data_IF_030345852821
#
_entry.id   IF_030345852821
#
_cell.length_a   1.000
_cell.length_b   1.000
_cell.length_c   1.000
_cell.angle_alpha   90.00
_cell.angle_beta   90.00
_cell.angle_gamma   90.00
#
_symmetry.space_group_name_H-M   'P 1'
#
loop_
_entity.id
_entity.type
_entity.pdbx_description
1 polymer ?
#
# COMPACT_ATOMS: atom_id res chain seq x y z
N UNK A 1 -6.44 -29.16 21.99
CA UNK A 1 -6.91 -27.47 21.91
C UNK A 1 -7.28 -27.39 20.83
N UNK A 2 -8.79 -26.66 21.31
CA UNK A 2 -9.86 -26.76 20.27
C UNK A 2 -9.57 -25.21 19.12
N UNK A 3 -9.61 -25.44 17.69
CA UNK A 3 -9.64 -24.52 16.41
C UNK A 3 -10.18 -23.28 17.45
N UNK A 4 -9.42 -21.91 17.06
CA UNK A 4 -9.84 -20.50 16.93
C UNK A 4 -10.97 -20.15 15.88
N UNK A 5 -12.04 -20.07 16.10
CA UNK A 5 -12.73 -19.27 14.73
C UNK A 5 -12.82 -17.05 14.54
N UNK A 6 -12.35 -17.30 13.96
CA UNK A 6 -12.32 -15.79 13.54
C UNK A 6 -12.92 -15.33 12.63
N UNK A 7 -13.78 -13.84 12.43
CA UNK A 7 -14.31 -13.48 11.68
C UNK A 7 -13.80 -12.32 10.75
N UNK A 8 -13.67 -11.95 9.97
CA UNK A 8 -12.92 -10.47 9.34
C UNK A 8 -13.81 -9.93 8.71
N UNK A 9 -14.92 -8.72 8.85
CA UNK A 9 -15.54 -8.19 7.99
C UNK A 9 -14.78 -7.53 7.19
N UNK A 10 -15.46 -7.46 6.44
CA UNK A 10 -14.90 -6.39 4.95
C UNK A 10 -13.77 -7.63 4.28
N UNK A 11 -14.44 -7.21 2.67
CA UNK A 11 -13.40 -7.64 1.25
C UNK A 11 -12.58 -6.88 1.28
N UNK A 12 -12.27 -5.48 1.30
CA UNK A 12 -11.71 -4.53 0.87
C UNK A 12 -10.05 -5.04 1.43
N UNK A 13 -9.20 -4.36 0.83
CA UNK A 13 -7.57 -4.56 1.05
C UNK A 13 -7.24 -4.62 2.33
N UNK A 14 -7.58 -4.14 3.29
CA UNK A 14 -7.23 -4.00 4.72
C UNK A 14 -8.38 -5.36 5.26
N UNK A 15 -9.08 -5.29 4.61
CA UNK A 15 -9.73 -6.82 5.43
C UNK A 15 -9.39 -7.99 5.09
N UNK A 16 -8.67 -8.27 3.40
CA UNK A 16 -7.78 -9.28 2.76
C UNK A 16 -6.98 -9.11 3.47
N UNK A 17 -5.95 -8.57 3.66
CA UNK A 17 -4.59 -8.50 3.90
C UNK A 17 -4.42 -8.70 5.69
N UNK A 18 -5.99 -8.20 6.25
CA UNK A 18 -5.98 -9.13 7.79
C UNK A 18 -6.26 -9.93 8.18
N UNK A 19 -6.88 -10.33 7.37
CA UNK A 19 -7.29 -12.42 7.09
C UNK A 19 -6.20 -13.20 6.81
N UNK A 20 -5.26 -12.82 5.70
CA UNK A 20 -4.18 -13.52 5.34
C UNK A 20 -2.67 -13.43 6.78
N UNK A 21 -2.85 -11.95 7.14
CA UNK A 21 -2.15 -12.45 8.82
C UNK A 21 -2.77 -12.63 9.67
N UNK A 22 -3.59 -12.65 10.14
CA UNK A 22 -4.10 -13.89 10.99
C UNK A 22 -3.97 -15.10 10.67
N UNK A 23 -4.36 -15.74 9.67
CA UNK A 23 -4.21 -17.11 9.05
C UNK A 23 -3.04 -17.49 9.38
N UNK A 24 -1.88 -16.72 9.09
CA UNK A 24 -0.27 -16.81 9.54
C UNK A 24 0.38 -16.69 10.71
N UNK A 25 -0.13 -16.43 11.63
CA UNK A 25 0.40 -15.88 13.00
C UNK A 25 -0.82 -16.54 13.88
N UNK A 26 -1.66 -16.47 13.82
CA UNK A 26 -2.44 -17.08 14.96
C UNK A 26 -2.66 -18.70 14.72
N UNK A 27 -1.61 -19.88 15.48
CA UNK A 27 -1.65 -20.55 15.63
C UNK A 27 -2.88 -21.82 15.60
N UNK A 28 -3.51 -22.71 14.68
CA UNK A 28 -4.60 -23.63 15.03
C UNK A 28 -6.03 -22.33 15.07
N UNK A 29 -5.92 -21.70 14.01
CA UNK A 29 -7.36 -20.54 13.17
C UNK A 29 -7.94 -21.23 12.60
N UNK A 30 -9.43 -20.90 12.48
CA UNK A 30 -9.83 -20.63 11.05
C UNK A 30 -10.28 -19.50 10.73
N UNK A 31 -10.24 -18.67 9.47
CA UNK A 31 -10.61 -17.44 9.20
C UNK A 31 -11.60 -17.60 8.15
N UNK A 32 -12.61 -16.34 8.38
CA UNK A 32 -13.85 -16.71 7.81
C UNK A 32 -14.00 -14.98 7.48
N UNK A 33 -13.91 -14.13 6.26
CA UNK A 33 -13.97 -13.40 5.33
C UNK A 33 -15.72 -12.88 5.13
N UNK A 34 -16.15 -12.06 6.09
CA UNK A 34 -17.84 -12.17 5.34
C UNK A 34 -17.81 -10.40 5.17
N UNK A 35 -18.51 -10.04 3.76
CA UNK A 35 -18.66 -8.79 3.36
C UNK A 35 -20.06 -8.50 2.48
N UNK A 36 -20.65 -7.75 2.41
CA UNK A 36 -21.66 -7.27 0.75
C UNK A 36 -21.02 -7.32 0.07
N UNK A 37 -19.79 -7.10 -0.45
CA UNK A 37 -19.51 -6.97 -1.65
C UNK A 37 -18.14 -7.54 -1.31
N UNK A 38 -17.66 -8.04 -2.59
CA UNK A 38 -16.25 -8.43 -2.43
C UNK A 38 -15.25 -7.82 -4.14
N UNK A 39 -14.52 -8.42 -4.88
CA UNK A 39 -14.25 -7.73 -6.01
C UNK A 39 -14.82 -8.35 -7.21
N UNK A 40 -14.95 -7.27 -7.94
CA UNK A 40 -14.25 -6.33 -8.55
C UNK A 40 -15.06 -4.55 -7.62
N UNK A 41 -15.88 -4.70 -6.56
CA UNK A 41 -17.02 -3.86 -6.36
C UNK A 41 -16.76 -2.97 -4.66
N UNK A 42 -15.42 -2.87 -4.52
CA UNK A 42 -14.81 -2.16 -3.55
C UNK A 42 -13.95 -1.10 -3.50
N UNK A 43 -14.15 -0.71 -2.52
CA UNK A 43 -13.38 1.60 -2.37
C UNK A 43 -12.09 0.87 -2.92
N UNK A 44 -11.52 -0.54 -2.17
CA UNK A 44 -9.76 -0.64 -2.80
C UNK A 44 -10.00 -1.26 -4.48
N UNK A 45 -10.89 -1.45 -5.18
CA UNK A 45 -10.98 -1.98 -6.48
C UNK A 45 -10.48 0.07 -7.28
N UNK A 46 -11.31 0.61 -6.97
CA UNK A 46 -11.30 2.13 -7.58
C UNK A 46 -9.98 2.62 -7.27
N UNK A 47 -9.21 2.77 -6.23
CA UNK A 47 -8.14 3.21 -5.64
C UNK A 47 -6.95 3.51 -6.68
N UNK A 48 -6.02 4.46 -6.76
CA UNK A 48 -5.47 4.39 -7.77
C UNK A 48 -4.06 3.55 -7.79
N UNK A 49 -4.27 2.96 -6.42
CA UNK A 49 -2.78 2.18 -5.98
C UNK A 49 -1.47 2.60 -5.81
N UNK A 50 -1.52 4.02 -5.59
CA UNK A 50 0.38 4.30 -5.53
C UNK A 50 0.18 4.60 -3.87
N UNK A 51 1.71 3.60 -3.38
CA UNK A 51 1.86 3.67 -1.74
C UNK A 51 3.33 5.27 -1.82
N UNK A 52 2.04 6.40 -1.80
CA UNK A 52 2.31 7.33 -0.93
C UNK A 52 1.77 7.60 0.31
N UNK A 53 2.40 8.29 1.47
CA UNK A 53 1.49 7.62 2.63
C UNK A 53 1.12 9.56 2.92
N UNK A 54 -0.11 9.71 3.38
CA UNK A 54 -0.50 11.02 4.03
C UNK A 54 -0.09 11.01 5.34
N UNK A 55 0.01 11.76 5.49
CA UNK A 55 0.13 12.90 7.09
C UNK A 55 -1.38 12.53 7.66
N UNK A 56 -1.52 12.00 9.00
CA UNK A 56 -2.89 11.46 9.93
C UNK A 56 -2.28 12.30 10.94
N UNK A 57 -3.20 12.89 11.32
CA UNK A 57 -3.26 14.30 12.59
C UNK A 57 -3.39 13.61 13.95
N UNK A 58 -4.51 12.54 13.81
CA UNK A 58 -4.43 11.57 15.58
C UNK A 58 -3.87 10.30 15.36
N UNK A 59 -2.19 10.21 14.80
CA UNK A 59 -1.44 9.15 14.67
C UNK A 59 -0.12 9.73 14.68
N UNK A 60 0.42 8.97 15.87
CA UNK A 60 2.08 9.53 15.72
C UNK A 60 2.78 9.49 14.65
N UNK A 61 3.65 10.31 14.11
CA UNK A 61 4.49 10.04 13.08
C UNK A 61 5.33 9.00 13.26
N UNK A 62 5.90 8.55 14.12
CA UNK A 62 6.89 7.12 13.95
C UNK A 62 6.05 6.25 13.87
N UNK A 63 4.83 5.86 14.49
CA UNK A 63 3.78 5.07 14.13
C UNK A 63 3.41 4.51 12.51
N UNK A 64 3.44 5.84 12.19
CA UNK A 64 2.93 6.25 10.46
C UNK A 64 3.92 5.60 9.28
N UNK A 65 5.47 6.10 9.66
CA UNK A 65 6.39 5.62 9.45
C UNK A 65 6.55 4.13 9.69
N UNK A 66 6.17 3.89 10.57
CA UNK A 66 6.61 2.26 11.25
C UNK A 66 5.53 1.40 10.35
N UNK A 67 4.29 1.94 10.14
CA UNK A 67 3.48 1.42 9.14
C UNK A 67 3.54 1.41 7.50
N UNK A 68 3.96 2.52 7.19
CA UNK A 68 4.52 2.86 5.90
C UNK A 68 5.75 1.82 5.16
N UNK A 69 6.94 1.79 5.90
CA UNK A 69 8.02 1.05 6.45
C UNK A 69 7.72 -0.67 6.19
N UNK A 70 6.84 -1.08 6.97
CA UNK A 70 6.41 -2.44 6.94
C UNK A 70 5.74 -2.99 5.83
N UNK A 71 5.03 -1.92 5.11
CA UNK A 71 4.03 -2.22 3.75
C UNK A 71 4.86 -1.90 2.74
N UNK A 72 5.84 -1.02 2.76
CA UNK A 72 7.18 -0.92 1.73
C UNK A 72 7.76 -2.04 1.73
N UNK A 73 8.13 -2.78 2.33
CA UNK A 73 9.21 -4.08 2.69
C UNK A 73 8.32 -5.26 2.70
N UNK A 74 7.20 -5.40 2.49
CA UNK A 74 6.44 -6.54 2.20
C UNK A 74 6.00 -6.21 0.91
N UNK A 75 5.76 -5.35 0.28
CA UNK A 75 5.05 -5.21 -1.42
C UNK A 75 6.40 -5.26 -2.19
N UNK A 76 7.72 -4.39 -1.84
CA UNK A 76 8.75 -4.45 -2.71
C UNK A 76 9.67 -6.30 -2.84
N UNK A 77 9.43 -6.69 -1.55
CA UNK A 77 9.74 -8.59 -1.76
C UNK A 77 8.09 -9.20 -2.36
N UNK A 78 7.22 -8.75 -2.83
CA UNK A 78 6.25 -9.49 -3.79
C UNK A 78 6.68 -8.59 -5.12
N UNK A 79 7.08 -7.25 -5.35
CA UNK A 79 7.86 -6.71 -6.74
C UNK A 79 9.01 -7.95 -7.33
N UNK A 80 9.72 -7.93 -6.33
CA UNK A 80 11.08 -9.02 -6.59
C UNK A 80 10.45 -10.44 -7.26
N UNK A 81 9.78 -10.47 -6.45
CA UNK A 81 9.26 -12.12 -6.76
C UNK A 81 8.94 -12.26 -7.87
N UNK A 82 8.47 -13.42 -8.56
CA UNK A 82 7.82 -14.15 -9.52
C UNK A 82 6.73 -14.17 -10.01
N UNK A 83 5.99 -13.88 -8.19
CA UNK A 83 4.68 -13.59 -8.23
C UNK A 83 3.75 -11.99 -8.34
N UNK A 84 5.11 -11.13 -8.91
CA UNK A 84 4.88 -9.56 -8.93
C UNK A 84 3.93 -9.80 -9.88
N UNK A 85 3.56 -10.25 -11.34
CA UNK A 85 2.84 -9.68 -12.15
C UNK A 85 1.41 -10.12 -11.53
N UNK A 86 1.20 -10.94 -10.85
CA UNK A 86 -0.08 -12.24 -10.51
C UNK A 86 -0.57 -11.26 -9.23
N UNK A 87 0.21 -10.66 -8.28
CA UNK A 87 -0.55 -9.94 -7.57
C UNK A 87 -0.12 -8.57 -8.08
N UNK A 88 0.20 -7.75 -8.87
CA UNK A 88 -0.53 -6.47 -9.59
C UNK A 88 0.84 -5.61 -8.72
N UNK A 89 1.70 -5.76 -8.20
CA UNK A 89 2.64 -5.22 -7.67
C UNK A 89 3.82 -5.15 -8.30
N UNK A 90 4.50 -3.68 -8.52
CA UNK A 90 5.38 -2.99 -9.56
C UNK A 90 6.01 -1.53 -8.72
N UNK A 91 7.64 -1.63 -9.14
CA UNK A 91 8.23 -0.25 -8.87
C UNK A 91 7.74 0.87 -10.07
N UNK A 92 7.45 2.17 -9.69
CA UNK A 92 7.23 3.09 -10.26
C UNK A 92 8.12 4.10 -9.82
N UNK A 93 8.38 4.92 -11.01
CA UNK A 93 9.50 5.96 -10.86
C UNK A 93 8.96 7.27 -11.14
N UNK A 94 8.47 8.99 -10.09
CA UNK A 94 8.26 9.40 -10.67
C UNK A 94 8.49 10.71 -10.01
N UNK A 95 7.59 11.98 -9.91
CA UNK A 95 7.77 13.41 -9.25
C UNK A 95 6.70 13.67 -9.00
N UNK A 96 6.77 14.26 -7.64
CA UNK A 96 5.58 15.06 -6.85
C UNK A 96 5.59 16.20 -7.04
N UNK A 97 4.98 17.05 -7.79
CA UNK A 97 5.25 18.34 -8.18
C UNK A 97 4.48 19.32 -7.12
N UNK A 98 4.83 20.96 -6.24
CA UNK A 98 4.52 21.42 -5.90
C UNK A 98 4.37 22.93 -6.42
N UNK A 99 3.19 23.55 -6.12
CA UNK A 99 2.77 24.88 -6.73
C UNK A 99 3.10 26.05 -5.79
N UNK A 100 3.87 25.66 -4.60
CA UNK A 100 4.68 26.31 -3.27
C UNK A 100 5.32 25.65 -3.04
N UNK A 101 6.64 25.84 -2.18
CA UNK A 101 7.08 25.62 -1.41
C UNK A 101 6.66 24.75 -0.01
N UNK A 102 6.61 23.41 -0.16
CA UNK A 102 6.15 23.12 0.84
C UNK A 102 6.74 23.38 2.24
N UNK A 103 6.22 23.22 3.50
CA UNK A 103 6.73 23.76 4.96
C UNK A 103 7.54 22.65 5.25
N UNK A 104 7.26 21.17 5.20
CA UNK A 104 8.56 20.43 5.11
C UNK A 104 9.21 19.87 3.83
N UNK A 105 9.95 20.23 3.01
CA UNK A 105 10.85 19.61 2.05
C UNK A 105 11.45 18.48 1.84
N UNK A 106 11.06 17.60 3.09
CA UNK A 106 11.67 16.24 3.32
C UNK A 106 10.54 15.79 3.64
N UNK A 107 10.08 14.79 3.65
CA UNK A 107 8.53 14.41 4.15
C UNK A 107 9.14 13.23 5.38
N UNK A 108 8.88 12.90 5.95
CA UNK A 108 9.12 11.55 7.07
C UNK A 108 9.12 10.48 6.88
N UNK A 109 8.37 9.58 5.43
CA UNK A 109 8.96 8.62 4.60
C UNK A 109 10.11 8.58 3.27
N UNK A 110 10.51 9.92 3.39
CA UNK A 110 11.70 10.06 2.24
C UNK A 110 12.98 9.22 2.64
N UNK A 111 13.19 8.67 3.58
CA UNK A 111 14.33 7.21 3.75
C UNK A 111 13.80 6.24 3.43
N UNK A 112 12.51 5.84 3.42
CA UNK A 112 11.87 4.82 3.21
C UNK A 112 11.74 4.25 1.62
N UNK A 113 11.60 5.36 1.08
CA UNK A 113 10.94 5.40 -0.80
C UNK A 113 12.77 4.82 -1.17
N UNK A 114 12.79 4.93 -2.43
CA UNK A 114 14.03 4.40 -3.20
C UNK A 114 14.35 5.97 -3.60
N UNK A 115 15.79 6.61 -3.89
CA UNK A 115 16.48 7.28 -4.35
C UNK A 115 15.86 8.75 -4.28
N UNK A 116 15.23 9.19 -2.74
CA UNK A 116 14.24 10.58 -3.15
C UNK A 116 15.31 11.44 -2.47
N UNK A 117 15.05 12.75 -3.95
CA UNK A 117 15.80 13.90 -4.34
C UNK A 117 14.81 15.13 -3.79
N UNK A 118 15.32 16.28 -3.95
CA UNK A 118 14.79 17.65 -5.03
C UNK A 118 14.91 16.99 -6.19
N UNK A 119 13.84 17.49 -7.24
CA UNK A 119 14.18 17.99 -8.45
C UNK A 119 15.46 18.86 -8.95
N UNK A 120 16.03 18.25 -9.92
CA UNK A 120 16.80 19.10 -10.30
C UNK A 120 16.45 20.50 -11.21
N UNK A 121 16.91 21.39 -11.45
CA UNK A 121 15.91 22.60 -11.76
C UNK A 121 15.53 21.85 -13.45
N UNK A 122 16.65 21.44 -14.51
CA UNK A 122 16.16 20.85 -15.36
C UNK A 122 14.77 20.00 -15.64
N UNK A 123 14.89 19.64 -14.31
CA UNK A 123 13.15 18.47 -14.14
C UNK A 123 12.10 19.59 -13.86
N UNK A 124 12.31 20.21 -13.24
CA UNK A 124 11.08 21.30 -13.13
C UNK A 124 10.81 21.92 -14.20
N UNK A 125 12.02 22.51 -15.04
CA UNK A 125 11.32 22.74 -16.25
C UNK A 125 10.51 22.61 -17.16
N UNK A 126 9.74 21.53 -16.70
CA UNK A 126 8.96 20.22 -17.51
C UNK A 126 7.50 20.59 -17.24
N UNK A 127 7.54 21.27 -15.88
CA UNK A 127 6.24 21.56 -15.29
C UNK A 127 6.45 23.35 -14.69
N UNK A 128 5.96 23.81 -15.77
CA UNK A 128 5.95 25.52 -15.74
C UNK A 128 5.00 26.34 -14.97
N UNK A 129 4.33 25.42 -14.31
CA UNK A 129 3.30 26.10 -13.29
C UNK A 129 3.42 25.98 -11.65
N UNK A 130 4.51 25.09 -11.31
CA UNK A 130 5.26 24.60 -10.00
C UNK A 130 6.85 25.13 -10.18
N UNK A 131 7.05 25.11 -8.60
CA UNK A 131 8.23 25.97 -8.13
C UNK A 131 8.96 24.88 -7.24
N UNK A 132 8.63 23.79 -6.99
CA UNK A 132 9.23 22.73 -6.31
C UNK A 132 8.87 21.62 -6.75
N UNK A 133 9.18 20.43 -6.56
CA UNK A 133 9.34 19.52 -6.79
C UNK A 133 10.27 18.23 -6.08
N UNK A 134 9.52 17.09 -5.93
CA UNK A 134 10.65 15.62 -5.53
C UNK A 134 10.78 14.84 -6.06
N UNK A 135 11.76 13.56 -6.63
CA UNK A 135 12.08 12.76 -7.43
C UNK A 135 12.05 11.67 -6.41
N UNK A 136 11.41 10.47 -6.53
CA UNK A 136 11.76 9.15 -6.20
C UNK A 136 11.33 7.88 -6.64
N UNK A 137 11.49 6.57 -6.50
CA UNK A 137 10.84 5.31 -7.01
C UNK A 137 9.66 4.91 -5.56
N UNK A 138 8.41 4.16 -5.87
CA UNK A 138 7.76 3.85 -5.05
C UNK A 138 7.49 2.33 -5.65
N UNK A 139 6.58 2.56 -5.04
CA UNK A 139 5.64 0.77 -5.38
C UNK A 139 4.09 1.38 -5.95
N UNK A 140 3.74 1.26 -7.17
CA UNK A 140 2.20 0.79 -7.29
C UNK A 140 1.45 -0.71 -7.05
N UNK A 141 0.09 -0.89 -6.43
CA UNK A 141 -0.23 -1.69 -5.92
C UNK A 141 -1.62 -1.60 -6.79
N UNK A 142 -1.91 -2.46 -7.92
CA UNK A 142 -2.81 -2.76 -8.49
C UNK A 142 -3.86 -3.41 -7.68
N UNK A 143 -5.03 -2.64 -7.07
CA UNK A 143 -5.78 -3.18 -6.62
C UNK A 143 -6.74 -4.25 -7.30
N UNK A 144 -7.43 -3.83 -8.38
CA UNK A 144 -8.20 -5.05 -9.10
C UNK A 144 -7.12 -6.03 -9.28
N UNK A 145 -6.10 -6.32 -9.13
CA UNK A 145 -5.30 -7.45 -8.89
C UNK A 145 -4.64 -8.02 -8.25
N UNK A 146 -4.51 -7.15 -6.99
CA UNK A 146 -3.54 -7.43 -5.74
C UNK A 146 -4.97 -7.92 -4.64
N UNK A 147 -6.43 -7.84 -5.11
CA UNK A 147 -7.34 -8.29 -4.17
C UNK A 147 -7.85 -9.31 -4.55
N UNK A 148 -7.93 -10.03 -5.82
CA UNK A 148 -8.16 -11.64 -6.23
C UNK A 148 -6.86 -12.72 -5.99
N UNK A 149 -5.64 -12.00 -5.56
CA UNK A 149 -4.58 -12.71 -5.10
C UNK A 149 -4.15 -13.03 -3.45
N UNK A 150 -4.86 -12.04 -3.09
CA UNK A 150 -4.90 -12.05 -1.60
C UNK A 150 -6.24 -13.29 -1.26
N UNK A 151 -7.64 -12.74 -2.34
CA UNK A 151 -8.31 -13.90 -2.21
C UNK A 151 -7.96 -15.20 -2.19
N UNK A 152 -7.39 -15.59 -2.86
CA UNK A 152 -6.26 -16.91 -3.03
C UNK A 152 -5.35 -17.46 -1.58
N UNK A 153 -5.34 -16.54 -0.98
CA UNK A 153 -4.42 -16.65 0.30
C UNK A 153 -5.25 -16.84 1.40
N UNK A 154 -6.83 -16.31 1.07
CA UNK A 154 -7.31 -16.05 1.98
C UNK A 154 -8.31 -17.59 2.25
N UNK A 155 -8.28 -17.90 3.55
CA UNK A 155 -8.61 -19.60 3.94
C UNK A 155 -10.04 -19.79 3.70
N UNK A 156 -11.34 -18.81 3.76
CA UNK A 156 -12.25 -18.87 3.51
C UNK A 156 -13.15 -17.53 3.54
N UNK A 157 -14.19 -17.11 2.34
CA UNK A 157 -14.95 -16.64 1.83
C UNK A 157 -16.48 -16.46 1.88
N UNK A 158 -17.19 -15.56 2.84
CA UNK A 158 -18.38 -15.67 2.84
C UNK A 158 -19.25 -14.48 2.44
N UNK A 159 -20.56 -14.53 1.91
CA UNK A 159 -21.05 -13.54 1.29
C UNK A 159 -22.07 -12.76 1.99
#
# INVERSE_FOLDING_TARGET
MDTVRIAVVGAGVIGLSTAVCISQLVPRCSVTVISDKFTPDTTSNVAAGMLIPHTYPDTPVPTQKQWFTETFRHLSAIAESAEAADAGVHLVSGWQVFRNVPSEEVPFWADVVLGFRRMAEAELKRFPQYVFGQAFTTLKCETSVYLPWLEKRAVALMR
#
